data_IF_961900819600
#
_entry.id   IF_961900819600
#
_cell.length_a   1.000
_cell.length_b   1.000
_cell.length_c   1.000
_cell.angle_alpha   90.00
_cell.angle_beta   90.00
_cell.angle_gamma   90.00
#
_symmetry.space_group_name_H-M   'P 1'
#
loop_
_entity.id
_entity.type
_entity.pdbx_description
1 polymer ?
#
# COMPACT_ATOMS: atom_id res chain seq x y z
N UNK A 1 32.30 -48.11 4.69
CA UNK A 1 31.85 -46.82 5.49
C UNK A 1 32.53 -45.71 5.13
N UNK A 2 31.53 -44.72 4.35
CA UNK A 2 31.35 -43.78 3.41
C UNK A 2 31.21 -42.36 4.53
N UNK A 3 32.10 -41.38 5.24
CA UNK A 3 32.15 -40.18 5.76
C UNK A 3 31.06 -39.11 5.46
N UNK A 4 30.08 -38.64 5.17
CA UNK A 4 29.66 -37.92 4.82
C UNK A 4 30.03 -36.71 5.64
N UNK A 5 30.65 -36.03 5.15
CA UNK A 5 31.22 -34.67 5.81
C UNK A 5 30.11 -33.45 5.66
N UNK A 6 29.58 -32.92 7.16
CA UNK A 6 28.11 -31.73 6.84
C UNK A 6 28.53 -30.55 6.48
N UNK A 7 27.70 -29.79 5.71
CA UNK A 7 27.43 -28.81 4.67
C UNK A 7 27.94 -27.35 6.30
N UNK A 8 28.51 -26.50 5.84
CA UNK A 8 29.00 -25.11 5.99
C UNK A 8 28.08 -24.32 6.52
N UNK A 9 27.57 -24.05 7.02
CA UNK A 9 26.48 -22.77 7.53
C UNK A 9 26.93 -21.56 7.58
N UNK A 10 26.35 -20.91 6.43
CA UNK A 10 27.26 -19.79 5.79
C UNK A 10 26.45 -18.55 7.33
N UNK A 11 26.06 -19.15 8.67
CA UNK A 11 25.38 -17.93 9.30
C UNK A 11 26.51 -18.56 10.91
N UNK A 12 27.79 -18.20 11.44
CA UNK A 12 28.18 -18.66 12.79
C UNK A 12 27.50 -17.46 13.35
N UNK A 13 26.18 -17.69 14.41
CA UNK A 13 25.21 -16.48 15.30
C UNK A 13 24.57 -17.44 16.30
N UNK A 14 25.46 -17.83 17.30
CA UNK A 14 25.19 -18.65 18.44
C UNK A 14 24.51 -18.30 19.88
N UNK A 15 24.25 -16.90 19.29
CA UNK A 15 23.47 -15.63 20.32
C UNK A 15 21.95 -15.59 20.23
N UNK A 16 21.40 -15.88 21.23
CA UNK A 16 19.64 -15.51 20.97
C UNK A 16 19.44 -13.64 20.24
N UNK A 17 19.02 -13.33 19.82
CA UNK A 17 19.07 -11.93 19.19
C UNK A 17 18.21 -10.95 20.30
N UNK A 18 17.85 -9.96 20.77
CA UNK A 18 16.74 -9.27 21.45
C UNK A 18 15.76 -9.30 20.34
N UNK A 19 14.72 -9.51 21.19
CA UNK A 19 13.03 -9.19 20.61
C UNK A 19 13.60 -7.94 19.50
N UNK A 20 12.45 -8.10 18.48
CA UNK A 20 12.37 -7.19 17.13
C UNK A 20 10.98 -6.47 17.31
N UNK A 21 10.88 -5.32 17.19
CA UNK A 21 9.23 -4.79 17.06
C UNK A 21 9.80 -4.99 15.63
N UNK A 22 7.81 -5.20 15.85
CA UNK A 22 6.87 -5.37 14.59
C UNK A 22 7.06 -4.26 13.64
N UNK A 23 6.50 -3.31 14.27
CA UNK A 23 7.39 -1.97 13.39
C UNK A 23 8.68 -1.63 12.63
N UNK A 24 9.65 -2.05 12.98
CA UNK A 24 10.71 -2.46 12.67
C UNK A 24 10.18 -3.70 10.82
N UNK A 25 10.56 -4.94 11.30
CA UNK A 25 9.70 -5.28 10.12
C UNK A 25 8.79 -4.80 8.91
N UNK A 26 7.79 -4.10 9.38
CA UNK A 26 6.80 -3.13 8.72
C UNK A 26 7.79 -2.25 7.70
N UNK A 27 8.99 -1.50 8.10
CA UNK A 27 9.93 -0.82 8.02
C UNK A 27 10.99 -1.57 6.82
N UNK A 28 10.98 -2.43 7.14
CA UNK A 28 11.92 -3.68 6.26
C UNK A 28 10.95 -4.34 4.87
N UNK A 29 9.52 -3.98 5.25
CA UNK A 29 8.50 -4.58 4.37
C UNK A 29 7.30 -3.74 3.96
N UNK A 30 7.54 -2.89 3.50
CA UNK A 30 7.14 -1.82 3.21
C UNK A 30 5.65 -2.02 2.23
N UNK A 31 5.41 -3.62 2.10
CA UNK A 31 4.16 -3.87 1.36
C UNK A 31 3.48 -4.89 2.61
N UNK A 32 3.93 -4.84 3.66
CA UNK A 32 3.90 -5.90 4.91
C UNK A 32 2.67 -5.80 5.20
N UNK A 33 1.56 -6.32 5.86
CA UNK A 33 0.12 -6.14 6.88
C UNK A 33 0.45 -7.08 7.71
N UNK A 34 -0.07 -6.93 8.81
CA UNK A 34 -0.02 -7.53 9.94
C UNK A 34 -1.74 -7.73 10.33
N UNK A 35 -2.38 -9.25 10.10
CA UNK A 35 -3.87 -9.68 10.08
C UNK A 35 -4.05 -10.39 11.55
N UNK A 36 -4.99 -9.71 12.30
CA UNK A 36 -5.10 -10.87 13.78
C UNK A 36 -6.36 -12.09 13.42
N UNK A 37 -6.62 -12.67 14.58
CA UNK A 37 -7.30 -13.73 14.80
C UNK A 37 -9.29 -13.26 14.11
N UNK A 38 -9.41 -12.37 14.34
CA UNK A 38 -10.78 -12.39 13.33
C UNK A 38 -10.88 -11.41 11.60
N UNK A 39 -9.77 -12.16 11.51
CA UNK A 39 -9.51 -11.28 9.94
C UNK A 39 -9.28 -9.96 9.23
N UNK A 40 -9.09 -8.74 10.54
CA UNK A 40 -8.92 -7.57 10.34
C UNK A 40 -7.67 -7.51 10.33
N UNK A 41 -7.29 -5.92 9.39
CA UNK A 41 -5.80 -5.47 9.48
C UNK A 41 -5.41 -4.70 10.22
N UNK A 42 -4.20 -5.15 10.81
CA UNK A 42 -3.74 -4.55 12.63
C UNK A 42 -2.66 -3.57 12.53
N UNK A 43 -2.07 -3.96 11.15
CA UNK A 43 -0.83 -3.31 11.43
C UNK A 43 -0.56 -3.28 9.20
N UNK A 44 0.40 -1.90 8.77
CA UNK A 44 0.19 -2.15 7.38
C UNK A 44 1.64 -1.29 6.98
N UNK A 45 2.46 -1.75 6.16
CA UNK A 45 3.70 -1.18 5.32
C UNK A 45 3.17 0.17 4.77
N UNK A 46 4.23 0.85 4.72
CA UNK A 46 4.16 2.98 4.60
C UNK A 46 3.52 2.42 2.98
N UNK A 47 4.15 1.64 2.23
CA UNK A 47 3.86 1.50 1.07
C UNK A 47 2.49 0.95 0.69
N UNK A 48 2.03 0.07 1.23
CA UNK A 48 0.72 -0.62 1.18
C UNK A 48 -0.07 0.44 1.37
N UNK A 49 -0.28 1.17 2.58
CA UNK A 49 -0.71 2.60 3.15
C UNK A 49 -0.62 3.50 2.06
N UNK A 50 -0.11 3.98 1.47
CA UNK A 50 -0.38 4.73 0.21
C UNK A 50 -0.68 4.56 -0.65
N UNK A 51 -0.83 3.19 -1.24
CA UNK A 51 -1.57 2.51 -2.62
C UNK A 51 -3.02 2.58 -2.05
N UNK A 52 -3.57 2.39 -0.91
CA UNK A 52 -4.73 2.45 0.11
C UNK A 52 -5.44 3.53 -0.36
N UNK A 53 -4.95 4.23 -0.36
CA UNK A 53 -5.50 5.89 -0.32
C UNK A 53 -5.73 6.68 0.89
N UNK A 54 -5.73 8.57 0.52
CA UNK A 54 -5.82 8.73 1.55
C UNK A 54 -7.33 9.10 2.75
N UNK A 55 -8.26 8.71 2.07
CA UNK A 55 -9.82 8.74 2.55
C UNK A 55 -10.40 7.40 3.65
N UNK A 56 -9.58 6.92 3.80
CA UNK A 56 -9.92 5.99 4.62
C UNK A 56 -8.99 5.40 5.42
N UNK A 57 -8.59 4.78 6.74
CA UNK A 57 -7.40 3.93 7.60
C UNK A 57 -7.88 2.69 7.01
N UNK A 58 -6.93 1.69 6.40
CA UNK A 58 -7.20 0.54 5.98
C UNK A 58 -7.00 -0.32 7.24
N UNK A 59 -6.57 0.28 8.54
CA UNK A 59 -6.71 -0.53 10.18
C UNK A 59 -8.36 -0.65 10.48
N UNK A 60 -8.74 -2.32 10.90
CA UNK A 60 -9.49 -2.48 11.27
C UNK A 60 -10.74 -2.79 10.43
N UNK A 61 -9.93 -2.76 9.21
CA UNK A 61 -11.03 -3.70 7.93
C UNK A 61 -10.68 -5.09 7.85
N UNK A 62 -11.48 -6.04 7.44
CA UNK A 62 -11.68 -7.14 7.12
C UNK A 62 -10.67 -7.52 6.14
N UNK A 63 -9.82 -7.88 6.07
CA UNK A 63 -8.57 -8.45 4.91
C UNK A 63 -9.28 -9.27 3.27
N UNK A 64 -10.37 -9.57 3.55
CA UNK A 64 -11.28 -10.56 2.57
C UNK A 64 -11.97 -9.55 1.70
N UNK A 65 -12.07 -8.14 2.22
CA UNK A 65 -13.10 -6.91 1.39
C UNK A 65 -11.80 -6.79 0.24
N UNK A 66 -10.55 -6.25 1.16
CA UNK A 66 -9.70 -5.49 0.12
C UNK A 66 -8.58 -6.79 -0.10
N UNK A 67 -8.24 -7.40 0.17
CA UNK A 67 -7.46 -8.28 -0.46
C UNK A 67 -7.88 -9.43 -1.48
N UNK A 68 -7.86 -10.04 -2.11
CA UNK A 68 -8.36 -11.77 -2.97
C UNK A 68 -7.39 -12.73 -2.91
N UNK A 69 -7.33 -13.66 -2.28
CA UNK A 69 -6.60 -14.53 -2.69
C UNK A 69 -5.95 -15.07 -4.02
N UNK A 70 -4.85 -14.97 -4.31
CA UNK A 70 -4.96 -15.92 -6.21
C UNK A 70 -4.30 -17.20 -6.02
N UNK A 71 -3.28 -17.06 -4.78
CA UNK A 71 -2.73 -18.44 -4.50
C UNK A 71 -2.51 -18.70 -3.13
N UNK A 72 -2.88 -20.07 -2.79
CA UNK A 72 -2.61 -21.40 -3.11
C UNK A 72 -4.50 -20.99 -3.76
N UNK A 73 -4.73 -21.61 -4.59
CA UNK A 73 -5.72 -22.40 -5.29
C UNK A 73 -7.03 -22.90 -4.27
N UNK A 74 -8.14 -23.18 -4.59
CA UNK A 74 -9.36 -23.90 -4.14
C UNK A 74 -9.27 -24.05 -1.66
N UNK A 75 -8.48 -22.78 -1.34
CA UNK A 75 -8.18 -22.64 0.00
C UNK A 75 -9.35 -21.59 0.09
N UNK A 76 -10.28 -21.59 1.14
CA UNK A 76 -10.61 -20.45 1.60
C UNK A 76 -9.92 -19.27 2.47
N UNK A 77 -9.79 -17.85 2.40
CA UNK A 77 -8.91 -16.66 2.85
C UNK A 77 -9.42 -17.00 4.43
N UNK A 78 -9.00 -17.58 5.10
CA UNK A 78 -9.61 -17.99 6.65
C UNK A 78 -8.18 -17.72 7.27
N UNK A 79 -8.53 -17.38 9.35
CA UNK A 79 -7.50 -17.29 10.01
C UNK A 79 -6.79 -18.69 9.78
N UNK A 80 -7.86 -20.02 10.32
CA UNK A 80 -7.28 -21.63 10.44
C UNK A 80 -6.22 -21.42 9.24
N UNK A 81 -6.67 -21.39 8.23
CA UNK A 81 -5.97 -21.69 6.93
C UNK A 81 -4.55 -20.54 6.74
N UNK A 82 -4.67 -19.27 6.96
CA UNK A 82 -3.08 -18.82 7.00
C UNK A 82 -2.63 -19.25 8.25
N UNK A 83 -2.77 -19.78 9.32
CA UNK A 83 -2.46 -20.21 10.62
C UNK A 83 -1.28 -21.61 10.38
N UNK A 84 -1.98 -21.99 9.68
CA UNK A 84 -1.52 -23.54 9.16
C UNK A 84 -0.72 -24.29 8.43
N UNK A 85 -0.90 -22.55 7.01
CA UNK A 85 -0.12 -22.98 5.95
C UNK A 85 1.21 -21.70 5.97
N UNK A 86 1.63 -22.28 7.05
CA UNK A 86 3.01 -21.46 7.23
C UNK A 86 4.52 -21.30 6.10
N UNK A 87 4.77 -22.53 5.43
CA UNK A 87 5.44 -22.70 4.57
C UNK A 87 5.22 -22.84 2.85
N UNK A 88 3.90 -22.09 2.89
CA UNK A 88 2.99 -21.48 1.33
C UNK A 88 3.38 -20.33 1.19
N UNK A 89 3.83 -20.06 -0.20
CA UNK A 89 4.22 -18.78 -0.88
C UNK A 89 2.31 -18.65 -1.12
N UNK A 90 1.87 -17.16 -0.62
CA UNK A 90 0.94 -16.93 -1.19
C UNK A 90 0.84 -15.73 -1.87
N UNK A 91 0.03 -15.96 -3.09
CA UNK A 91 -0.03 -14.19 -3.26
C UNK A 91 -1.56 -13.65 -3.32
N UNK A 92 -1.62 -12.54 -3.05
CA UNK A 92 -2.67 -12.11 -2.74
C UNK A 92 -2.90 -11.08 -3.95
N UNK A 93 -3.95 -10.51 -4.38
CA UNK A 93 -4.64 -9.71 -5.09
C UNK A 93 -4.85 -7.94 -4.31
N UNK A 94 -4.67 -7.33 -4.56
CA UNK A 94 -5.24 -5.93 -3.56
C UNK A 94 -5.97 -5.33 -4.53
N UNK A 95 -7.13 -5.50 -4.30
CA UNK A 95 -8.16 -4.87 -4.64
C UNK A 95 -8.21 -2.96 -4.57
N UNK A 96 -7.78 -2.10 -5.19
CA UNK A 96 -7.48 -0.81 -4.96
C UNK A 96 -8.81 -0.20 -5.23
N UNK A 97 -9.45 0.09 -4.24
CA UNK A 97 -10.86 0.08 -4.55
C UNK A 97 -10.98 2.04 -5.11
N UNK A 98 -11.91 1.85 -6.32
CA UNK A 98 -12.78 2.59 -6.62
C UNK A 98 -13.78 3.34 -5.74
N UNK A 99 -13.09 3.82 -5.08
CA UNK A 99 -14.38 4.35 -4.23
C UNK A 99 -15.32 5.58 -4.62
N UNK A 100 -16.05 5.66 -5.99
CA UNK A 100 -16.97 6.64 -6.73
C UNK A 100 -18.00 6.02 -7.13
N UNK A 101 -19.04 5.50 -5.13
CA UNK A 101 -20.51 5.77 -5.17
C UNK A 101 -20.83 7.57 -5.85
N UNK A 102 -21.66 7.76 -6.44
CA UNK A 102 -22.38 8.61 -6.60
C UNK A 102 -23.71 8.03 -5.92
N UNK A 103 -24.22 8.79 -4.94
CA UNK A 103 -25.53 8.59 -4.94
C UNK A 103 -25.86 10.46 -4.74
N UNK A 104 -27.13 10.84 -5.67
CA UNK A 104 -27.42 12.15 -6.11
C UNK A 104 -28.62 12.51 -5.16
N UNK A 105 -29.11 13.89 -5.12
CA UNK A 105 -29.88 14.26 -4.95
C UNK A 105 -29.73 15.34 -2.81
N UNK A 106 -30.17 16.35 -3.22
CA UNK A 106 -30.39 17.64 -3.97
C UNK A 106 -31.37 18.53 -2.88
N UNK A 107 -30.37 19.63 -3.29
CA UNK A 107 -30.80 21.22 -2.78
C UNK A 107 -30.57 22.29 -3.77
N UNK A 108 -31.69 22.76 -4.92
CA UNK A 108 -31.50 23.82 -5.51
C UNK A 108 -31.42 25.21 -4.84
N UNK A 109 -30.63 26.39 -5.30
CA UNK A 109 -30.32 28.00 -5.40
C UNK A 109 -31.66 28.30 -4.59
N UNK A 110 -31.04 29.81 -3.87
CA UNK A 110 -30.70 31.01 -5.09
C UNK A 110 -29.54 32.13 -4.79
N UNK A 111 -28.94 32.37 -5.57
CA UNK A 111 -28.76 33.84 -5.89
C UNK A 111 -27.94 34.60 -4.75
N UNK A 112 -27.18 35.83 -4.95
CA UNK A 112 -27.59 36.77 -5.48
C UNK A 112 -26.05 37.55 -5.43
N UNK A 113 -25.31 37.78 -6.78
CA UNK A 113 -24.77 39.37 -7.39
C UNK A 113 -23.89 40.19 -6.50
N UNK A 114 -22.86 41.07 -6.97
CA UNK A 114 -22.76 42.10 -7.03
C UNK A 114 -21.48 42.35 -7.48
N UNK A 115 -21.40 43.58 -8.31
CA UNK A 115 -20.90 44.32 -9.89
C UNK A 115 -19.47 45.52 -9.50
N UNK A 116 -18.47 45.46 -10.21
CA UNK A 116 -17.42 46.02 -10.99
C UNK A 116 -16.46 46.55 -10.40
N UNK A 117 -15.47 47.19 -11.69
CA UNK A 117 -15.21 47.15 -12.83
C UNK A 117 -13.87 48.04 -12.98
N UNK A 118 -13.00 48.16 -14.09
CA UNK A 118 -11.91 48.50 -14.73
C UNK A 118 -10.69 48.45 -13.84
N UNK A 119 -9.81 48.57 -14.50
CA UNK A 119 -8.57 49.35 -15.06
C UNK A 119 -7.01 49.14 -15.09
N UNK A 120 -6.19 48.72 -16.25
CA UNK A 120 -4.87 48.56 -16.25
C UNK A 120 -4.05 49.47 -15.54
N UNK A 121 -2.82 49.44 -14.70
CA UNK A 121 -1.72 50.59 -15.77
C UNK A 121 -0.16 49.45 -14.39
N UNK A 122 0.56 49.76 -15.09
CA UNK A 122 1.94 48.94 -14.59
C UNK A 122 3.19 49.01 -13.54
N UNK A 123 3.56 48.25 -13.50
CA UNK A 123 5.34 48.89 -12.75
C UNK A 123 5.99 47.39 -11.31
N UNK A 124 6.39 46.85 -11.60
CA UNK A 124 7.03 45.69 -10.60
C UNK A 124 8.77 45.91 -10.70
N UNK A 125 9.08 45.94 -8.99
CA UNK A 125 10.20 45.56 -8.74
C UNK A 125 10.39 44.55 -7.76
N UNK A 126 11.06 43.65 -7.79
CA UNK A 126 11.55 42.66 -6.47
C UNK A 126 10.90 41.89 -5.56
N UNK A 127 10.87 40.67 -5.88
CA UNK A 127 11.66 39.20 -4.73
C UNK A 127 11.11 38.07 -4.74
N UNK A 128 11.08 37.23 -5.42
CA UNK A 128 11.87 35.54 -4.88
C UNK A 128 10.88 34.57 -4.23
N UNK A 129 10.17 33.52 -4.92
CA UNK A 129 10.94 31.85 -4.53
C UNK A 129 9.43 31.12 -4.82
N UNK A 130 9.56 30.59 -6.41
CA UNK A 130 9.35 29.46 -6.64
C UNK A 130 8.16 28.84 -7.04
N UNK A 131 7.01 29.31 -7.20
CA UNK A 131 5.79 29.08 -7.83
C UNK A 131 5.01 29.02 -9.14
N UNK A 132 5.38 27.53 -10.57
CA UNK A 132 4.64 27.48 -11.39
C UNK A 132 5.79 27.92 -12.40
N UNK A 133 6.38 26.93 -13.51
CA UNK A 133 6.48 27.53 -14.76
C UNK A 133 5.92 27.03 -15.91
N UNK A 134 4.93 27.20 -16.09
CA UNK A 134 3.98 27.14 -17.32
C UNK A 134 4.90 27.61 -18.56
N UNK A 135 5.59 26.63 -19.40
CA UNK A 135 6.58 26.15 -20.32
C UNK A 135 6.04 25.61 -21.79
N UNK A 136 4.90 26.34 -22.38
CA UNK A 136 4.96 25.31 -23.69
C UNK A 136 6.21 25.69 -24.54
N UNK A 137 6.30 24.39 -24.88
CA UNK A 137 6.93 23.82 -26.02
C UNK A 137 8.56 23.24 -25.80
N UNK A 138 8.62 22.07 -24.88
CA UNK A 138 9.55 20.89 -24.65
C UNK A 138 9.01 19.79 -24.98
N UNK A 139 9.94 18.63 -25.52
CA UNK A 139 8.96 17.47 -26.13
C UNK A 139 8.83 16.78 -24.76
N UNK A 140 7.75 16.84 -24.80
CA UNK A 140 7.41 15.38 -23.65
C UNK A 140 8.04 14.27 -24.29
N UNK A 141 9.07 13.55 -23.36
CA UNK A 141 9.18 12.10 -23.51
C UNK A 141 8.09 11.46 -23.45
N UNK A 142 7.89 10.16 -24.57
CA UNK A 142 7.41 9.36 -24.05
C UNK A 142 6.83 8.91 -22.81
N UNK A 143 8.11 8.14 -22.29
CA UNK A 143 8.44 8.19 -20.81
C UNK A 143 7.56 9.35 -20.12
N UNK A 144 7.93 10.85 -20.15
CA UNK A 144 7.08 11.06 -18.72
C UNK A 144 5.27 11.12 -18.94
N UNK A 145 4.78 11.04 -20.44
CA UNK A 145 3.30 11.09 -20.41
C UNK A 145 2.62 9.82 -19.90
N UNK A 146 3.66 8.57 -19.99
CA UNK A 146 3.00 7.42 -19.36
C UNK A 146 3.22 6.86 -17.85
N UNK A 147 4.03 8.27 -16.90
CA UNK A 147 3.38 8.84 -15.74
C UNK A 147 2.50 9.17 -15.76
N UNK A 148 1.86 10.05 -15.74
CA UNK A 148 0.48 11.29 -16.01
C UNK A 148 -0.75 10.90 -16.01
N UNK A 149 -0.53 10.19 -17.56
CA UNK A 149 -1.65 9.24 -17.65
C UNK A 149 -2.07 7.75 -16.98
N UNK A 150 -3.03 7.96 -15.82
CA UNK A 150 -4.05 7.32 -15.56
C UNK A 150 -2.92 6.23 -14.05
N UNK A 151 -2.73 6.63 -13.03
CA UNK A 151 -2.50 5.75 -12.24
C UNK A 151 -4.17 5.03 -11.67
N UNK A 152 -4.61 4.74 -12.91
CA UNK A 152 -5.95 4.01 -12.78
C UNK A 152 -5.39 2.76 -12.03
N UNK A 153 -6.19 3.01 -10.77
CA UNK A 153 -6.43 1.78 -9.29
C UNK A 153 -6.20 0.45 -10.19
N UNK A 154 -4.94 0.12 -10.48
CA UNK A 154 -4.95 -1.33 -10.95
C UNK A 154 -4.61 -2.07 -9.95
N UNK A 155 -5.16 -2.90 -9.48
CA UNK A 155 -5.04 -4.35 -8.23
C UNK A 155 -3.43 -4.28 -8.69
N UNK A 156 -2.91 -4.72 -7.70
CA UNK A 156 -1.79 -4.77 -7.30
C UNK A 156 -1.46 -6.53 -6.73
N UNK A 157 -0.70 -6.85 -7.29
CA UNK A 157 -0.34 -8.34 -7.06
C UNK A 157 0.23 -8.64 -6.22
N UNK A 158 0.67 -8.75 -4.40
CA UNK A 158 1.72 -9.20 -3.80
C UNK A 158 2.11 -10.64 -3.86
N UNK A 159 3.28 -11.09 -3.57
CA UNK A 159 3.73 -12.50 -3.18
C UNK A 159 3.99 -12.54 -1.93
N UNK A 160 4.10 -13.54 -1.14
CA UNK A 160 4.92 -13.50 -0.01
C UNK A 160 4.38 -14.69 0.99
N UNK A 161 5.34 -14.77 1.93
CA UNK A 161 4.96 -16.05 2.90
C UNK A 161 4.15 -15.13 4.48
N UNK A 162 3.18 -16.19 4.96
CA UNK A 162 2.82 -15.75 6.26
C UNK A 162 3.46 -16.37 7.49
N UNK A 163 4.04 -15.46 8.36
CA UNK A 163 4.18 -16.05 9.69
C UNK A 163 3.24 -15.21 10.41
N UNK A 164 3.19 -16.45 11.06
CA UNK A 164 2.78 -16.41 12.55
C UNK A 164 3.49 -15.58 13.64
N UNK A 165 3.08 -14.38 14.78
CA UNK A 165 3.65 -14.24 15.43
C UNK A 165 3.13 -14.83 16.91
N UNK A 166 3.45 -15.20 17.51
CA UNK A 166 3.43 -15.65 18.95
C UNK A 166 2.68 -14.53 20.00
N UNK A 167 3.88 -13.18 20.16
CA UNK A 167 3.74 -12.53 21.17
C UNK A 167 2.48 -11.70 21.02
N UNK A 168 2.36 -11.49 19.82
CA UNK A 168 1.18 -10.22 19.78
C UNK A 168 -0.27 -10.75 18.89
N UNK A 169 -0.70 -12.73 18.65
CA UNK A 169 -1.08 -13.25 18.22
C UNK A 169 -1.94 -12.65 16.54
N UNK A 170 -0.88 -12.55 16.01
CA UNK A 170 -0.74 -12.21 14.63
C UNK A 170 -0.60 -12.64 13.89
N UNK A 171 -1.11 -12.71 12.77
CA UNK A 171 -0.30 -13.39 11.26
C UNK A 171 0.59 -12.17 10.51
N UNK A 172 2.05 -12.13 10.28
CA UNK A 172 2.50 -10.85 9.45
C UNK A 172 2.51 -11.56 7.93
N UNK A 173 2.30 -11.24 7.45
CA UNK A 173 2.52 -11.34 5.74
C UNK A 173 3.95 -10.58 5.10
N UNK A 174 4.96 -10.87 4.59
CA UNK A 174 5.68 -10.74 4.10
C UNK A 174 5.83 -10.59 2.95
N UNK A 175 5.70 -9.36 2.28
CA UNK A 175 5.43 -9.41 0.58
C UNK A 175 6.42 -8.37 0.23
N UNK A 176 6.19 -8.41 -1.42
CA UNK A 176 6.81 -7.89 -2.06
C UNK A 176 5.47 -7.79 -3.35
N UNK A 177 5.75 -6.82 -3.86
CA UNK A 177 4.65 -6.43 -5.16
C UNK A 177 5.60 -7.31 -6.45
N UNK A 178 4.34 -7.95 -7.57
CA UNK A 178 4.98 -8.29 -8.24
C UNK A 178 4.54 -7.90 -9.83
#
# INVERSE_FOLDING_TARGET
MRSCTKKVSHLQTSSKLKPVPCELLLNLFPFGMLINPAMEIIGVGERLMQVWGEKSSILGHPVTESFRMRRPKGISFTWKNLFYLRSVMFSLEFLCGGMGSNSAEGSKTPETEHVADKKTTEMHVDQLAVSASNTIGRPISPYQLRRESNHGLRNILLKGQMRYIEDINAIMFLCSPV
#
